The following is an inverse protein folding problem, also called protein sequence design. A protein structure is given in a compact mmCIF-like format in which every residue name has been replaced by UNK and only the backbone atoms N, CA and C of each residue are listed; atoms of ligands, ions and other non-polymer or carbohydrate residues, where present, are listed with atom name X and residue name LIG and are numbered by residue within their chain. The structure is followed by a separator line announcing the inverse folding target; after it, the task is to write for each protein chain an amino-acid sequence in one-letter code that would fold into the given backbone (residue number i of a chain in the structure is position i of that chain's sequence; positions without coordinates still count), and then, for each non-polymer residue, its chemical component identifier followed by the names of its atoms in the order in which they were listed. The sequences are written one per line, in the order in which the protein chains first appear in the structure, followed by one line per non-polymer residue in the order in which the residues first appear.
data_IF_800605544362
#
_entry.id   IF_800605544362
#
_cell.length_a   1.000
_cell.length_b   1.000
_cell.length_c   1.000
_cell.angle_alpha   90.00
_cell.angle_beta   90.00
_cell.angle_gamma   90.00
#
_symmetry.space_group_name_H-M   'P 1'
#
loop_
_entity.id
_entity.type
_entity.pdbx_description
1 polymer ?
#
# COMPACT_ATOMS: atom_id res chain seq x y z
N UNK A 1 -0.10 -12.41 2.12
CA UNK A 1 0.28 -11.68 1.66
C UNK A 1 1.95 -12.86 1.93
N UNK A 2 2.85 -11.99 0.95
CA UNK A 2 4.17 -12.63 1.03
C UNK A 2 5.16 -11.81 1.77
N UNK A 3 6.00 -12.79 1.72
CA UNK A 3 7.58 -12.08 2.72
C UNK A 3 7.63 -10.53 2.56
N UNK A 4 8.02 -10.41 1.16
CA UNK A 4 8.74 -8.77 0.73
C UNK A 4 7.39 -7.65 1.08
N UNK A 5 6.43 -8.30 0.87
CA UNK A 5 5.36 -7.25 1.34
C UNK A 5 5.04 -7.03 2.56
N UNK A 6 5.08 -8.11 3.49
CA UNK A 6 5.40 -7.80 4.91
C UNK A 6 6.42 -6.85 5.34
N UNK A 7 7.95 -7.16 5.00
CA UNK A 7 9.02 -6.47 4.70
C UNK A 7 8.34 -4.97 4.75
N UNK A 8 7.95 -4.68 3.63
CA UNK A 8 7.81 -3.29 3.43
C UNK A 8 6.94 -2.51 4.21
N UNK A 9 6.03 -3.51 4.45
CA UNK A 9 4.54 -2.76 5.51
C UNK A 9 5.48 -2.24 7.10
N UNK A 10 6.13 -3.06 7.18
CA UNK A 10 7.12 -3.35 8.81
C UNK A 10 8.01 -2.00 8.71
N UNK A 11 9.07 -1.46 7.71
CA UNK A 11 9.25 -0.49 7.42
C UNK A 11 8.66 0.72 7.09
N UNK A 12 7.37 0.52 6.38
CA UNK A 12 6.47 1.61 6.61
C UNK A 12 6.05 1.92 8.14
N UNK A 13 5.67 1.04 8.93
CA UNK A 13 5.11 1.29 10.30
C UNK A 13 5.88 1.99 10.95
N UNK A 14 7.08 1.12 10.64
CA UNK A 14 8.59 1.47 11.83
C UNK A 14 9.03 3.34 11.90
N UNK A 15 8.26 3.74 10.57
CA UNK A 15 8.53 5.13 10.50
C UNK A 15 10.35 6.04 11.15
N UNK A 16 11.34 5.15 10.33
CA UNK A 16 12.36 5.38 10.57
C UNK A 16 13.16 6.30 9.42
N UNK A 17 12.31 5.93 7.86
CA UNK A 17 13.13 6.70 7.02
C UNK A 17 12.11 6.79 6.30
N UNK A 18 11.97 7.37 4.46
CA UNK A 18 11.71 7.01 3.29
C UNK A 18 11.49 5.44 2.88
N UNK A 19 10.41 4.92 2.26
CA UNK A 19 10.92 3.06 1.48
C UNK A 19 10.69 3.62 0.15
N UNK A 20 11.68 3.17 -0.42
CA UNK A 20 11.63 2.64 -2.16
C UNK A 20 11.31 1.73 -2.13
N UNK A 21 10.18 0.72 -2.52
CA UNK A 21 9.83 -0.17 -3.07
C UNK A 21 9.27 -0.26 -4.63
N UNK A 22 10.42 -1.35 -5.12
CA UNK A 22 10.73 -2.00 -6.81
C UNK A 22 9.51 -3.20 -6.82
N UNK A 23 8.83 -3.31 -7.73
CA UNK A 23 8.06 -4.69 -8.02
C UNK A 23 7.16 -4.09 -9.26
N UNK A 24 7.35 -5.18 -10.12
CA UNK A 24 6.75 -6.17 -11.65
C UNK A 24 5.44 -4.99 -11.05
N UNK A 25 4.85 -5.19 -12.50
CA UNK A 25 2.96 -5.07 -12.38
C UNK A 25 2.07 -6.22 -11.98
N UNK A 26 1.00 -6.27 -11.46
CA UNK A 26 1.01 -7.66 -11.17
C UNK A 26 1.09 -8.53 -10.05
N UNK A 27 2.14 -8.08 -9.71
CA UNK A 27 3.35 -8.63 -8.02
C UNK A 27 2.07 -8.47 -7.17
N UNK A 28 1.29 -7.58 -6.69
CA UNK A 28 0.43 -7.25 -5.79
C UNK A 28 0.93 -6.12 -4.90
N UNK A 29 1.53 -5.53 -5.19
CA UNK A 29 1.86 -3.97 -4.44
C UNK A 29 1.01 -3.22 -4.44
N UNK A 30 0.01 -3.60 -4.93
CA UNK A 30 -1.18 -2.73 -4.11
C UNK A 30 -1.57 -3.01 -2.18
N UNK A 31 -1.66 -4.30 -2.49
CA UNK A 31 -1.19 -4.78 -0.74
C UNK A 31 -0.54 -3.66 0.37
N UNK A 32 0.51 -3.14 -0.05
CA UNK A 32 1.41 -2.38 0.78
C UNK A 32 1.19 -1.52 1.20
N UNK A 33 0.07 -0.71 0.47
CA UNK A 33 -0.15 0.73 0.53
C UNK A 33 -1.30 0.57 1.37
N UNK A 34 -2.51 -0.46 1.78
CA UNK A 34 -3.33 -0.64 2.10
C UNK A 34 -3.28 -1.43 3.95
N UNK A 35 -2.33 -2.36 3.64
CA UNK A 35 -1.99 -3.09 4.88
C UNK A 35 -1.75 -2.20 6.27
N UNK A 36 -0.92 -1.61 5.94
CA UNK A 36 -0.18 -0.25 6.81
C UNK A 36 -1.26 0.00 7.76
N UNK A 37 -2.55 0.33 7.23
CA UNK A 37 -4.36 0.92 7.52
C UNK A 37 -4.46 -0.06 8.80
N UNK A 38 -4.19 -1.33 8.81
CA UNK A 38 -4.71 -2.25 9.63
C UNK A 38 -4.14 -2.40 11.38
N UNK A 39 -2.98 -1.63 11.38
CA UNK A 39 -2.23 -1.62 12.52
C UNK A 39 -2.10 -0.20 12.76
N UNK A 40 -2.92 1.26 12.10
CA UNK A 40 -3.17 2.36 12.31
C UNK A 40 -4.39 2.61 12.40
N UNK A 41 -5.39 2.45 13.18
CA UNK A 41 -7.09 2.76 13.38
C UNK A 41 -7.70 3.81 13.18
N UNK A 42 -6.56 4.93 13.25
CA UNK A 42 -6.97 6.29 13.14
C UNK A 42 -5.78 6.99 11.85
N UNK A 43 -5.41 6.28 11.36
CA UNK A 43 -4.31 6.63 10.62
C UNK A 43 -5.11 7.16 9.08
N UNK A 44 -4.73 8.38 8.19
CA UNK A 44 -4.65 8.53 7.12
C UNK A 44 -4.04 7.95 6.07
N UNK A 45 -4.82 7.28 5.11
CA UNK A 45 -3.00 7.14 3.86
C UNK A 45 -3.41 7.81 2.37
N UNK A 46 -3.05 8.82 2.31
CA UNK A 46 -2.79 9.09 0.51
C UNK A 46 -1.95 8.13 -0.46
N UNK A 47 -2.73 7.75 -1.39
CA UNK A 47 -2.23 7.21 -2.71
C UNK A 47 -2.22 8.00 -3.52
N UNK A 48 -1.28 8.50 -4.16
CA UNK A 48 -1.12 9.44 -5.18
C UNK A 48 -0.94 8.33 -6.70
N UNK A 49 -1.59 8.60 -7.76
CA UNK A 49 -1.50 7.61 -8.78
C UNK A 49 -1.64 8.30 -9.84
N UNK A 50 -0.92 8.71 -11.00
CA UNK A 50 -1.43 9.45 -12.68
C UNK A 50 -2.27 8.87 -13.25
N UNK A 51 -2.83 7.07 -12.96
CA UNK A 51 -3.50 7.40 -13.31
C UNK A 51 -4.92 7.07 -12.81
N UNK A 52 -5.92 7.97 -13.41
CA UNK A 52 -7.14 7.79 -12.58
C UNK A 52 -7.66 6.44 -12.77
N UNK A 53 -7.99 5.69 -13.49
CA UNK A 53 -8.28 4.65 -13.72
C UNK A 53 -7.90 3.29 -12.57
N UNK A 54 -7.06 3.19 -12.48
CA UNK A 54 -6.27 2.64 -11.43
C UNK A 54 -6.70 2.92 -10.17
N UNK A 55 -7.05 4.49 -9.82
CA UNK A 55 -7.59 5.35 -9.05
C UNK A 55 -8.69 4.78 -8.49
N UNK A 56 -9.58 4.83 -9.57
CA UNK A 56 -11.31 4.32 -9.83
C UNK A 56 -11.15 2.44 -8.91
N UNK A 57 -10.25 2.09 -9.71
CA UNK A 57 -10.19 0.24 -9.35
C UNK A 57 -9.93 0.27 -7.77
N UNK A 58 -9.10 1.03 -7.34
CA UNK A 58 -8.55 0.93 -5.98
C UNK A 58 -9.97 1.30 -4.97
N UNK A 59 -10.87 2.16 -5.60
CA UNK A 59 -11.67 2.81 -4.83
C UNK A 59 -12.85 1.76 -4.49
N UNK A 60 -13.10 0.83 -5.71
CA UNK A 60 -13.95 0.11 -5.81
C UNK A 60 -13.28 -1.26 -5.23
N UNK A 61 -12.24 -1.60 -4.97
CA UNK A 61 -11.71 -2.72 -4.03
C UNK A 61 -11.71 -2.76 -2.90
N UNK A 62 -11.91 -1.71 -2.19
CA UNK A 62 -12.20 -1.34 -0.48
C UNK A 62 -13.09 -1.02 -0.57
N UNK A 63 -14.19 -0.96 -1.03
CA UNK A 63 -16.14 -0.45 -0.95
C UNK A 63 -16.64 -1.90 -0.89
N UNK A 64 -15.99 -3.18 -1.45
CA UNK A 64 -16.44 -4.53 -1.42
C UNK A 64 -16.10 -5.38 -0.23
#
# INVERSE_FOLDING_TARGET
PCLWQIKVVEAILKRDGDVVCISATGSGKTLTFWLPLLFRPQGIQLVISPLNILGQQNVAQLAA
#
